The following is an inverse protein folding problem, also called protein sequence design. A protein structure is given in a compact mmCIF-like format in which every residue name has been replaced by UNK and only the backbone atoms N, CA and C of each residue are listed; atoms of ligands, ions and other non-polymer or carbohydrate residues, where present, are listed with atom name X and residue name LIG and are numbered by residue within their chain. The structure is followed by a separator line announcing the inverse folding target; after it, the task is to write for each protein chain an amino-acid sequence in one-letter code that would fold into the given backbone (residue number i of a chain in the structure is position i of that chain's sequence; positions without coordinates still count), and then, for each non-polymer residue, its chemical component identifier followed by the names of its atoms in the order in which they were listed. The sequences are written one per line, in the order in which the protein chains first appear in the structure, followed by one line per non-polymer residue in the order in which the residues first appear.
data_IF_989027670272
#
_entry.id   IF_989027670272
#
_cell.length_a   1.000
_cell.length_b   1.000
_cell.length_c   1.000
_cell.angle_alpha   90.00
_cell.angle_beta   90.00
_cell.angle_gamma   90.00
#
_symmetry.space_group_name_H-M   'P 1'
#
loop_
_entity.id
_entity.type
_entity.pdbx_description
1 polymer ?
#
# COMPACT_ATOMS: atom_id res chain seq x y z
N UNK A 1 -12.14 -6.12 -28.55
CA UNK A 1 -12.18 -4.81 -27.93
C UNK A 1 -13.41 -4.78 -26.72
N UNK A 2 -12.93 -5.72 -25.38
CA UNK A 2 -12.97 -5.61 -24.60
C UNK A 2 -12.50 -6.25 -23.37
N UNK A 3 -11.61 -5.74 -22.95
CA UNK A 3 -10.77 -6.48 -22.02
C UNK A 3 -10.09 -5.06 -20.96
N UNK A 4 -9.90 -3.73 -21.08
CA UNK A 4 -9.70 -2.69 -21.07
C UNK A 4 -10.44 -2.03 -19.50
N UNK A 5 -11.72 -2.65 -19.11
CA UNK A 5 -12.52 -1.83 -18.29
C UNK A 5 -12.52 -2.31 -16.95
N UNK A 6 -12.47 -3.78 -16.89
CA UNK A 6 -12.48 -4.06 -15.72
C UNK A 6 -11.32 -3.85 -14.60
N UNK A 7 -9.79 -3.56 -15.19
CA UNK A 7 -9.09 -2.98 -14.34
C UNK A 7 -8.90 -1.99 -13.60
N UNK A 8 -9.75 -1.07 -13.90
CA UNK A 8 -9.59 0.29 -13.62
C UNK A 8 -10.86 1.02 -12.02
N UNK A 9 -11.40 -0.29 -11.85
CA UNK A 9 -12.44 -0.10 -11.07
C UNK A 9 -11.84 -0.48 -9.40
N UNK A 10 -10.37 -1.52 -9.77
CA UNK A 10 -10.06 -1.86 -8.27
C UNK A 10 -8.94 -0.94 -8.03
N UNK A 11 -8.20 0.02 -8.98
CA UNK A 11 -7.32 0.97 -8.27
C UNK A 11 -7.97 2.00 -8.01
N UNK A 12 -9.34 2.37 -8.33
CA UNK A 12 -9.90 3.62 -7.59
C UNK A 12 -10.67 3.06 -6.61
N UNK A 13 -10.49 1.94 -6.29
CA UNK A 13 -11.23 1.55 -4.65
C UNK A 13 -10.40 1.53 -3.67
N UNK A 14 -8.91 1.29 -3.99
CA UNK A 14 -7.67 1.18 -3.01
C UNK A 14 -7.46 2.58 -2.83
N UNK A 15 -7.42 3.34 -4.00
CA UNK A 15 -6.61 4.72 -3.25
C UNK A 15 -7.76 5.58 -2.33
N UNK A 16 -6.56 5.82 -1.27
CA UNK A 16 -6.58 6.97 -0.48
C UNK A 16 -7.11 5.74 1.15
N UNK A 17 -7.35 4.70 1.08
CA UNK A 17 -7.55 3.64 2.17
C UNK A 17 -6.35 3.28 2.69
N UNK A 18 -6.54 3.19 4.02
CA UNK A 18 -5.21 2.45 4.97
C UNK A 18 -5.15 1.15 4.24
N UNK A 19 -4.24 0.55 3.92
CA UNK A 19 -4.02 -0.78 4.25
C UNK A 19 -4.07 -1.17 5.60
N UNK A 20 -4.66 -2.41 5.20
CA UNK A 20 -5.10 -3.70 6.54
C UNK A 20 -6.59 -3.01 6.99
N UNK A 21 -7.42 -1.82 6.66
CA UNK A 21 -8.69 -1.11 7.02
C UNK A 21 -9.79 -2.67 6.31
N UNK A 22 -10.21 -3.02 6.90
CA UNK A 22 -11.43 -4.14 6.32
C UNK A 22 -12.15 -3.54 5.83
N UNK A 23 -12.70 -4.62 4.74
CA UNK A 23 -13.34 -4.14 3.62
C UNK A 23 -14.81 -3.54 3.89
N UNK A 24 -15.61 -3.89 4.69
CA UNK A 24 -16.93 -3.43 5.17
C UNK A 24 -16.29 -2.24 6.20
N UNK A 25 -14.93 -1.52 6.62
CA UNK A 25 -15.11 -0.91 7.51
C UNK A 25 -15.99 0.54 6.63
N UNK A 26 -16.91 1.29 7.44
CA UNK A 26 -17.63 2.61 7.14
C UNK A 26 -16.63 3.99 6.32
N UNK A 27 -15.41 3.67 7.34
CA UNK A 27 -14.57 4.44 7.39
C UNK A 27 -13.12 4.33 6.79
N UNK A 28 -12.67 3.70 6.26
CA UNK A 28 -11.55 3.10 5.69
C UNK A 28 -10.05 3.88 5.35
N UNK A 29 -10.59 4.85 5.56
CA UNK A 29 -9.42 6.25 4.84
C UNK A 29 -8.81 6.35 6.06
N UNK A 30 -7.83 7.93 5.63
CA UNK A 30 -6.85 8.48 6.27
C UNK A 30 -7.79 8.99 8.29
N UNK A 31 -7.19 8.40 9.23
CA UNK A 31 -7.44 9.40 10.03
C UNK A 31 -6.59 10.67 10.73
N UNK A 32 -7.62 11.46 11.41
CA UNK A 32 -6.65 13.02 12.04
C UNK A 32 -6.13 12.40 12.72
N UNK A 33 -4.77 13.12 12.71
CA UNK A 33 -3.71 13.13 14.11
C UNK A 33 -2.89 11.84 13.82
N UNK A 34 -2.99 11.08 12.63
CA UNK A 34 -2.06 9.93 12.14
C UNK A 34 -1.11 10.19 11.36
N UNK A 35 -0.12 9.26 10.67
CA UNK A 35 0.62 9.60 9.67
C UNK A 35 0.48 8.60 8.56
N UNK A 36 0.68 9.02 7.69
CA UNK A 36 0.71 7.91 6.43
C UNK A 36 1.57 7.75 5.33
N UNK A 37 2.11 6.84 5.05
CA UNK A 37 2.83 6.84 3.74
C UNK A 37 1.88 6.18 2.09
N UNK A 38 1.51 6.74 0.88
CA UNK A 38 1.29 5.70 -0.25
C UNK A 38 2.07 5.54 -0.46
N UNK A 39 1.77 4.10 -0.87
CA UNK A 39 2.38 3.09 -1.51
C UNK A 39 2.10 3.57 -3.00
N UNK A 40 3.13 3.02 -4.09
CA UNK A 40 3.19 3.31 -4.89
C UNK A 40 4.28 2.73 -6.43
N UNK A 41 3.41 2.11 -7.31
CA UNK A 41 3.93 1.29 -8.48
C UNK A 41 3.72 -0.43 -8.02
N UNK A 42 3.02 -0.91 -7.38
CA UNK A 42 2.87 -2.10 -6.89
C UNK A 42 1.39 -2.55 -6.90
N UNK A 43 1.66 -4.07 -6.20
CA UNK A 43 0.19 -4.62 -6.35
C UNK A 43 -0.67 -4.01 -5.55
N UNK A 44 -0.34 -3.12 -3.95
CA UNK A 44 -0.94 -2.26 -2.96
C UNK A 44 -1.26 -0.60 -3.39
N UNK A 45 -0.34 -0.27 -5.06
CA UNK A 45 -0.44 0.85 -5.44
C UNK A 45 -1.75 1.84 -4.95
N UNK A 46 -1.57 3.05 -4.50
CA UNK A 46 -2.42 3.73 -4.27
C UNK A 46 -2.78 3.53 -2.81
N UNK A 47 -2.90 2.34 -1.51
CA UNK A 47 -3.29 2.47 -0.90
C UNK A 47 -2.09 3.54 0.03
N UNK A 48 -2.67 3.62 1.63
CA UNK A 48 -1.94 4.17 2.47
C UNK A 48 -1.50 3.29 4.05
N UNK A 49 -0.43 3.56 3.92
CA UNK A 49 0.36 2.12 5.09
C UNK A 49 0.44 3.56 6.20
N UNK A 50 -0.22 3.02 7.08
CA UNK A 50 -0.10 3.92 8.85
C UNK A 50 1.93 3.66 9.22
N UNK A 51 2.10 4.61 9.40
CA UNK A 51 3.41 4.75 9.97
C UNK A 51 3.19 5.58 10.91
N UNK A 52 2.59 5.61 11.46
CA UNK A 52 2.07 6.74 12.97
C UNK A 52 2.59 6.07 14.21
N UNK A 53 3.45 6.78 14.82
CA UNK A 53 4.49 6.18 15.73
C UNK A 53 5.70 5.29 15.47
N UNK A 54 5.88 5.20 14.05
CA UNK A 54 7.28 4.29 13.32
C UNK A 54 8.35 5.73 13.69
N UNK A 55 9.74 4.97 14.04
CA UNK A 55 10.93 5.54 14.56
C UNK A 55 11.66 5.96 12.84
N UNK A 56 12.73 7.21 13.04
CA UNK A 56 13.12 7.10 11.54
C UNK A 56 14.08 5.92 11.23
N UNK A 57 14.33 5.30 12.04
CA UNK A 57 14.90 3.86 11.15
C UNK A 57 14.01 2.98 10.59
N UNK A 58 12.98 2.79 11.33
CA UNK A 58 11.89 1.70 10.52
C UNK A 58 11.04 2.26 9.35
N UNK A 59 11.36 3.85 9.27
CA UNK A 59 11.01 4.75 8.14
C UNK A 59 12.03 4.92 6.85
N UNK A 60 12.96 4.66 7.38
CA UNK A 60 14.51 4.81 6.41
C UNK A 60 14.20 2.99 5.74
N UNK A 61 13.53 1.65 6.34
CA UNK A 61 14.09 0.44 5.86
C UNK A 61 12.62 0.12 4.93
N UNK A 62 12.61 -1.07 4.15
CA UNK A 62 12.06 -1.83 3.25
C UNK A 62 11.14 -2.45 4.25
N UNK A 63 9.49 -2.30 3.85
CA UNK A 63 8.68 -3.09 4.70
C UNK A 63 8.06 -4.04 3.93
N UNK A 64 8.19 -5.16 4.22
CA UNK A 64 7.42 -6.17 3.48
C UNK A 64 5.69 -6.76 4.10
N UNK A 65 5.01 -6.18 2.39
CA UNK A 65 3.24 -6.10 3.39
C UNK A 65 2.62 -7.56 2.55
N UNK A 66 1.96 -8.51 3.96
CA UNK A 66 1.46 -9.50 3.61
C UNK A 66 -0.12 -8.81 2.32
N UNK A 67 0.18 -9.75 1.17
CA UNK A 67 -0.72 -9.76 -0.10
C UNK A 67 -1.55 -10.62 -0.73
N UNK A 68 -2.00 -11.01 -1.24
CA UNK A 68 -2.63 -12.12 -1.75
C UNK A 68 -2.71 -11.45 -3.62
N UNK A 69 -3.04 -10.76 -4.07
CA UNK A 69 -2.86 -9.74 -5.02
C UNK A 69 -1.16 -9.49 -5.12
N UNK A 70 -0.48 -9.72 -4.83
CA UNK A 70 1.00 -10.14 -5.19
C UNK A 70 0.99 -10.90 -6.47
N UNK A 71 2.49 -10.95 -7.09
CA UNK A 71 2.80 -12.08 -8.03
C UNK A 71 2.97 -13.82 -7.01
N UNK A 72 2.94 -13.67 -5.57
CA UNK A 72 3.11 -14.94 -5.12
C UNK A 72 1.60 -15.48 -4.49
N UNK A 73 0.82 -14.77 -4.74
CA UNK A 73 -0.61 -15.23 -3.96
C UNK A 73 -0.69 -15.14 -3.20
N UNK A 74 -1.77 -15.98 -2.18
CA UNK A 74 -2.06 -16.16 -0.94
C UNK A 74 -0.70 -16.49 -0.04
N UNK A 75 -0.49 -15.81 1.20
CA UNK A 75 0.40 -15.85 1.95
C UNK A 75 2.48 -15.30 1.44
N UNK A 76 1.53 -14.72 0.15
CA UNK A 76 3.10 -13.52 -0.35
C UNK A 76 3.02 -12.23 0.30
N UNK A 77 4.41 -11.27 0.22
CA UNK A 77 4.18 -10.36 0.45
C UNK A 77 4.86 -9.62 -0.83
N UNK A 78 4.63 -7.94 -0.76
CA UNK A 78 4.88 -7.16 -1.76
C UNK A 78 5.59 -5.87 -0.69
N UNK A 79 6.99 -6.05 -1.26
CA UNK A 79 7.95 -4.93 -0.68
C UNK A 79 8.11 -3.95 -1.11
N UNK A 80 8.02 -2.65 -0.25
CA UNK A 80 7.84 -1.04 -0.54
C UNK A 80 9.11 -0.45 0.13
N UNK A 81 9.95 0.46 -0.49
CA UNK A 81 10.86 1.31 0.54
C UNK A 81 10.53 2.85 0.43
N UNK A 82 11.30 3.43 1.45
CA UNK A 82 10.64 4.66 1.29
C UNK A 82 11.36 5.68 0.32
N UNK A 83 10.83 6.22 -0.48
CA UNK A 83 11.08 7.39 -1.67
C UNK A 83 11.95 8.24 -1.09
N UNK A 84 13.57 8.52 -1.31
CA UNK A 84 14.17 9.30 -1.04
C UNK A 84 13.68 11.08 -0.73
N UNK A 85 12.88 11.06 -2.07
CA UNK A 85 12.71 12.45 -2.94
C UNK A 85 11.26 12.77 -1.89
N UNK A 86 10.57 11.84 -1.13
CA UNK A 86 9.38 12.01 -0.76
C UNK A 86 8.87 10.80 0.44
N UNK A 87 9.23 11.18 1.15
CA UNK A 87 8.91 10.95 2.75
C UNK A 87 7.48 9.97 3.21
N UNK A 88 6.81 10.64 2.47
CA UNK A 88 5.14 10.31 2.51
C UNK A 88 4.67 8.94 1.08
N UNK A 89 6.04 8.75 0.28
CA UNK A 89 5.58 7.83 -0.96
C UNK A 89 6.77 6.74 -0.13
N UNK A 90 5.95 5.42 -0.59
CA UNK A 90 7.01 4.04 -0.83
C UNK A 90 6.72 3.44 -1.53
N UNK A 91 7.75 3.35 -2.55
CA UNK A 91 8.20 2.71 -3.83
C UNK A 91 8.06 1.14 -3.75
N UNK A 92 7.58 0.43 -4.46
CA UNK A 92 7.59 -0.56 -4.78
C UNK A 92 8.77 -1.66 -5.28
N UNK A 93 9.52 -2.28 -4.52
CA UNK A 93 10.73 -2.58 -4.90
C UNK A 93 10.75 -4.27 -5.53
N UNK A 94 10.01 -5.02 -5.18
CA UNK A 94 9.71 -6.49 -5.55
C UNK A 94 8.59 -7.40 -4.84
N UNK A 95 8.15 -8.25 -5.17
CA UNK A 95 7.39 -9.37 -4.19
C UNK A 95 8.35 -10.49 -3.89
N UNK A 96 7.44 -10.92 -2.67
CA UNK A 96 8.38 -12.18 -1.78
C UNK A 96 7.36 -13.06 -1.89
N UNK A 97 7.91 -14.53 -1.83
CA UNK A 97 6.71 -15.64 -0.83
C UNK A 97 6.53 -15.40 0.61
#
# INVERSE_FOLDING_TARGET
MAAAILVNMDEQLMRGRVYGSDHDDPDPGPRPGRDYAELVGGPLDGLLLDVTGWTAHRLAEETALPTEIGRYGPGGRSVYAPRPSAPGKRDWRHDTP
#
